data_IF_660423860201
#
_entry.id   IF_660423860201
#
_cell.length_a   1.000
_cell.length_b   1.000
_cell.length_c   1.000
_cell.angle_alpha   90.00
_cell.angle_beta   90.00
_cell.angle_gamma   90.00
#
_symmetry.space_group_name_H-M   'P 1'
#
loop_
_entity.id
_entity.type
_entity.pdbx_description
1 polymer ?
#
# COMPACT_ATOMS: atom_id res chain seq x y z
N UNK A 1 8.02 -15.88 -40.85
CA UNK A 1 8.75 -15.56 -39.39
C UNK A 1 8.51 -14.22 -38.85
N UNK A 2 7.09 -14.40 -38.54
CA UNK A 2 6.61 -12.85 -38.31
C UNK A 2 6.97 -12.81 -36.42
N UNK A 3 8.19 -12.31 -36.12
CA UNK A 3 8.53 -11.83 -34.65
C UNK A 3 7.44 -10.95 -33.77
N UNK A 4 6.65 -11.83 -32.82
CA UNK A 4 5.86 -11.82 -32.25
C UNK A 4 6.50 -10.55 -31.18
N UNK A 5 6.22 -9.48 -31.05
CA UNK A 5 6.16 -8.22 -29.97
C UNK A 5 5.63 -8.59 -29.04
N UNK A 6 6.25 -8.44 -27.67
CA UNK A 6 5.70 -9.11 -26.57
C UNK A 6 4.67 -8.16 -26.03
N UNK A 7 2.93 -8.78 -25.70
CA UNK A 7 2.44 -7.44 -25.42
C UNK A 7 2.45 -7.25 -23.72
N UNK A 8 3.26 -7.22 -23.31
CA UNK A 8 3.71 -6.62 -21.67
C UNK A 8 3.97 -5.03 -21.62
N UNK A 9 4.60 -4.64 -23.63
CA UNK A 9 4.44 -3.72 -23.38
C UNK A 9 3.74 -2.12 -23.40
N UNK A 10 2.66 -2.55 -24.12
CA UNK A 10 1.44 -1.88 -24.47
C UNK A 10 0.47 -1.60 -22.87
N UNK A 11 0.70 -2.92 -21.74
CA UNK A 11 0.27 -2.61 -20.64
C UNK A 11 1.21 -2.03 -19.63
N UNK A 12 2.38 -1.68 -19.62
CA UNK A 12 3.27 -1.14 -19.25
C UNK A 12 3.24 0.51 -19.24
N UNK A 13 2.80 0.70 -20.83
CA UNK A 13 3.01 2.11 -21.40
C UNK A 13 1.64 2.84 -21.18
N UNK A 14 0.51 1.89 -20.77
CA UNK A 14 -0.49 2.92 -20.49
C UNK A 14 -1.30 2.97 -19.15
N UNK A 15 -0.24 2.07 -18.19
CA UNK A 15 -0.25 2.72 -16.95
C UNK A 15 0.94 4.15 -16.48
N UNK A 16 2.01 4.34 -17.70
CA UNK A 16 2.49 5.56 -17.27
C UNK A 16 1.40 6.89 -18.33
N UNK A 17 0.55 6.36 -18.95
CA UNK A 17 -0.15 7.80 -19.26
C UNK A 17 -1.56 7.88 -17.88
N UNK A 18 -1.97 6.73 -17.30
CA UNK A 18 -2.57 7.05 -16.49
C UNK A 18 -1.98 8.30 -15.28
N UNK A 19 -0.82 7.55 -15.26
CA UNK A 19 -0.36 8.73 -14.00
C UNK A 19 0.06 9.87 -14.15
N UNK A 20 0.88 10.28 -15.76
CA UNK A 20 0.20 11.56 -16.15
C UNK A 20 -0.67 12.43 -16.15
N UNK A 21 -1.73 11.78 -16.62
CA UNK A 21 -3.33 12.13 -16.54
C UNK A 21 -3.55 12.76 -15.09
N UNK A 22 -3.39 11.92 -14.24
CA UNK A 22 -3.89 12.12 -12.60
C UNK A 22 -3.03 13.25 -12.09
N UNK A 23 -1.66 13.66 -12.33
CA UNK A 23 -1.38 14.43 -12.25
C UNK A 23 -1.84 15.90 -12.97
N UNK A 24 -1.38 16.00 -13.79
CA UNK A 24 -1.70 17.28 -15.21
C UNK A 24 -3.66 17.71 -14.49
N UNK A 25 -4.36 16.71 -14.46
CA UNK A 25 -6.06 17.32 -13.56
C UNK A 25 -5.33 17.53 -12.25
N UNK A 26 -4.86 17.31 -11.12
CA UNK A 26 -4.51 17.44 -10.10
C UNK A 26 -3.79 19.09 -10.22
N UNK A 27 -3.44 19.33 -10.65
CA UNK A 27 -2.66 20.52 -11.33
C UNK A 27 -3.37 21.96 -11.50
N UNK A 28 -4.25 21.37 -12.60
CA UNK A 28 -5.43 22.26 -12.90
C UNK A 28 -6.04 22.40 -12.12
N UNK A 29 -7.05 21.50 -11.31
CA UNK A 29 -7.99 22.00 -10.43
C UNK A 29 -7.37 22.57 -9.16
N UNK A 30 -5.97 22.19 -8.80
CA UNK A 30 -5.26 23.37 -8.28
C UNK A 30 -5.02 25.05 -8.57
N UNK A 31 -4.53 25.02 -9.63
CA UNK A 31 -4.54 26.48 -10.21
C UNK A 31 -5.83 27.36 -10.70
N UNK A 32 -6.96 26.51 -10.74
CA UNK A 32 -8.31 26.75 -11.16
C UNK A 32 -8.79 27.92 -9.69
N UNK A 33 -9.01 26.36 -8.21
CA UNK A 33 -8.92 26.74 -6.99
C UNK A 33 -7.92 28.27 -6.55
N UNK A 34 -6.77 28.59 -6.06
CA UNK A 34 -5.84 29.86 -6.07
C UNK A 34 -6.43 30.78 -6.96
N UNK A 35 -7.14 30.82 -8.16
CA UNK A 35 -7.54 31.38 -8.85
C UNK A 35 -8.81 32.54 -8.39
N UNK A 36 -9.30 31.17 -8.29
CA UNK A 36 -11.20 31.83 -7.76
C UNK A 36 -10.75 32.66 -6.59
N UNK A 37 -9.68 31.68 -5.65
CA UNK A 37 -9.69 32.69 -4.28
C UNK A 37 -9.00 34.06 -4.39
N UNK A 38 -8.64 34.29 -5.32
CA UNK A 38 -7.96 35.52 -5.63
C UNK A 38 -8.54 36.40 -6.29
N UNK A 39 -9.54 36.06 -7.06
CA UNK A 39 -10.70 36.78 -7.87
C UNK A 39 -11.98 37.43 -6.78
N UNK A 40 -12.36 36.39 -5.80
CA UNK A 40 -13.51 36.74 -4.62
C UNK A 40 -12.47 37.82 -3.92
N UNK A 41 -11.32 37.27 -3.47
CA UNK A 41 -10.31 38.74 -2.28
C UNK A 41 -10.66 40.43 -3.28
N UNK A 42 -10.49 40.02 -4.63
CA UNK A 42 -10.55 41.16 -5.40
C UNK A 42 -11.79 41.73 -4.95
N UNK A 43 -12.88 41.35 -5.45
CA UNK A 43 -14.10 41.62 -5.46
C UNK A 43 -14.61 42.32 -4.00
N UNK A 44 -14.01 41.25 -3.37
CA UNK A 44 -14.23 41.82 -1.56
C UNK A 44 -13.74 42.98 -1.26
N UNK A 45 -12.59 43.38 -2.02
CA UNK A 45 -11.84 44.51 -1.56
C UNK A 45 -12.58 45.51 -2.36
N UNK A 46 -13.07 45.40 -3.48
CA UNK A 46 -13.35 46.31 -4.03
C UNK A 46 -15.33 46.37 -3.71
N UNK A 47 -15.88 45.70 -3.01
CA UNK A 47 -16.94 46.09 -2.41
C UNK A 47 -17.03 46.68 -0.96
N UNK A 48 -15.65 46.24 -0.14
CA UNK A 48 -15.40 47.56 1.07
C UNK A 48 -15.16 48.90 0.33
N UNK A 49 -16.29 49.59 0.06
CA UNK A 49 -16.27 51.30 -0.48
C UNK A 49 -16.99 51.17 0.68
N UNK A 50 -16.90 51.38 2.34
CA UNK A 50 -17.64 52.73 2.95
C UNK A 50 -16.52 51.93 4.68
N UNK A 51 -15.63 53.17 4.87
CA UNK A 51 -15.61 53.58 6.39
C UNK A 51 -16.28 52.92 7.57
N UNK A 52 -15.87 52.06 8.05
CA UNK A 52 -15.50 51.36 9.20
C UNK A 52 -15.09 50.83 10.08
N UNK A 53 -14.13 50.66 11.01
CA UNK A 53 -13.10 49.89 11.57
C UNK A 53 -13.26 49.00 12.52
N UNK A 54 -12.89 48.30 13.02
CA UNK A 54 -11.88 47.29 12.71
C UNK A 54 -12.32 46.02 12.59
N UNK A 55 -13.76 45.75 12.77
CA UNK A 55 -14.50 44.26 12.52
C UNK A 55 -14.43 43.74 11.25
N UNK A 56 -13.67 44.17 10.69
CA UNK A 56 -13.28 44.00 9.09
C UNK A 56 -12.32 43.03 9.04
N UNK A 57 -11.33 42.78 10.39
CA UNK A 57 -10.47 41.66 10.60
C UNK A 57 -11.01 40.28 10.65
N UNK A 58 -12.54 40.34 11.27
CA UNK A 58 -12.83 39.02 11.60
C UNK A 58 -13.88 38.16 10.27
N UNK A 59 -14.10 39.02 9.69
CA UNK A 59 -14.85 38.54 8.41
C UNK A 59 -14.18 37.72 7.72
N UNK A 60 -13.23 37.87 7.27
CA UNK A 60 -12.04 37.21 6.64
C UNK A 60 -11.88 35.43 7.39
N UNK A 61 -12.06 35.52 8.72
CA UNK A 61 -12.05 34.03 8.97
C UNK A 61 -13.21 33.17 8.95
N UNK A 62 -14.66 33.97 8.79
CA UNK A 62 -15.55 33.19 8.79
C UNK A 62 -15.90 32.92 7.36
N UNK A 63 -15.35 33.06 6.60
CA UNK A 63 -15.09 32.46 4.98
C UNK A 63 -13.62 31.79 5.26
N UNK A 64 -13.10 32.04 5.60
CA UNK A 64 -11.06 31.32 5.59
C UNK A 64 -11.48 29.95 6.50
N UNK A 65 -12.07 30.16 7.28
CA UNK A 65 -12.16 28.70 8.38
C UNK A 65 -12.87 27.21 7.71
N UNK A 66 -14.16 27.95 6.83
CA UNK A 66 -15.16 26.62 6.27
C UNK A 66 -14.21 26.50 5.23
N UNK A 67 -13.52 27.24 4.36
CA UNK A 67 -13.05 26.86 2.82
C UNK A 67 -11.62 25.84 3.47
N UNK A 68 -10.64 26.01 4.38
CA UNK A 68 -9.72 25.53 5.12
C UNK A 68 -10.66 24.08 5.74
N UNK A 69 -11.83 24.11 6.22
CA UNK A 69 -12.15 22.66 6.76
C UNK A 69 -12.73 21.60 5.57
N UNK A 70 -13.02 22.48 4.27
CA UNK A 70 -13.76 21.97 3.08
C UNK A 70 -12.61 21.26 2.57
N UNK A 71 -11.66 22.56 2.38
CA UNK A 71 -10.03 21.39 1.41
C UNK A 71 -9.20 20.52 2.05
N UNK A 72 -9.15 20.28 3.37
CA UNK A 72 -8.78 19.25 4.32
C UNK A 72 -9.54 18.27 4.29
N UNK A 73 -11.14 18.37 3.88
CA UNK A 73 -12.24 16.95 4.23
C UNK A 73 -11.90 16.60 3.01
N UNK A 74 -11.95 17.61 1.65
CA UNK A 74 -12.04 16.86 0.47
C UNK A 74 -10.73 16.01 0.29
N UNK A 75 -9.81 16.75 0.66
CA UNK A 75 -8.31 16.09 0.57
C UNK A 75 -8.80 14.80 1.32
N UNK A 76 -8.74 14.57 2.47
CA UNK A 76 -9.06 13.46 3.50
C UNK A 76 -9.76 12.28 2.50
N UNK A 77 -10.89 12.84 1.98
CA UNK A 77 -11.63 11.70 1.23
C UNK A 77 -11.36 11.28 0.18
N UNK A 78 -10.81 12.37 -0.82
CA UNK A 78 -9.92 11.29 -2.04
C UNK A 78 -9.10 11.19 -1.48
N UNK A 79 -8.09 11.13 -0.44
CA UNK A 79 -6.99 10.48 -0.37
C UNK A 79 -7.64 8.88 0.10
N UNK A 80 -8.47 8.85 0.77
CA UNK A 80 -9.04 7.47 1.33
C UNK A 80 -10.01 6.87 0.45
N UNK A 81 -10.53 6.96 -0.67
CA UNK A 81 -10.91 6.50 -1.75
C UNK A 81 -10.25 6.08 -2.93
N UNK A 82 -9.44 7.37 -3.47
CA UNK A 82 -8.58 6.47 -4.26
C UNK A 82 -6.70 5.81 -4.26
N UNK A 83 -6.90 6.02 -3.26
CA UNK A 83 -5.60 5.50 -2.85
C UNK A 83 -5.62 3.69 -2.52
N UNK A 84 -6.94 3.40 -2.05
CA UNK A 84 -7.28 1.90 -2.05
C UNK A 84 -7.63 1.52 -3.22
N UNK A 85 -8.22 2.22 -4.07
CA UNK A 85 -9.00 1.53 -5.39
C UNK A 85 -7.89 1.54 -7.12
N UNK A 86 -6.75 2.49 -6.56
CA UNK A 86 -6.26 2.50 -7.85
C UNK A 86 -4.44 2.16 -8.34
N UNK A 87 -4.06 1.56 -6.93
CA UNK A 87 -2.53 0.69 -7.19
C UNK A 87 -2.59 0.01 -6.11
N UNK A 88 -1.88 -1.32 -6.99
CA UNK A 88 -1.53 -2.67 -6.45
C UNK A 88 -0.43 -3.00 -5.54
N UNK A 89 0.63 -1.59 -6.41
CA UNK A 89 2.16 -1.46 -5.35
C UNK A 89 1.84 -0.71 -4.45
N UNK A 90 2.60 -1.34 -3.29
CA UNK A 90 2.98 -0.41 -2.20
C UNK A 90 3.38 0.47 -1.71
N UNK A 91 4.89 0.15 -3.03
CA UNK A 91 5.68 1.48 -3.60
C UNK A 91 5.28 2.49 -3.65
N UNK A 92 4.40 2.59 -4.84
CA UNK A 92 3.33 3.83 -5.76
C UNK A 92 2.61 4.32 -5.03
N UNK A 93 1.66 3.56 -3.46
CA UNK A 93 0.81 4.25 -2.92
C UNK A 93 1.57 5.58 -2.38
N UNK A 94 3.05 5.00 -1.92
CA UNK A 94 4.17 6.08 -0.73
C UNK A 94 4.41 7.11 -1.63
N UNK A 95 4.94 6.65 -2.75
CA UNK A 95 5.34 7.98 -3.27
C UNK A 95 4.30 9.11 -3.28
N UNK A 96 3.27 8.18 -4.05
CA UNK A 96 1.91 9.44 -4.76
C UNK A 96 1.46 10.43 -3.04
N UNK A 97 1.33 9.54 -2.27
CA UNK A 97 1.39 9.60 -0.50
C UNK A 97 2.39 10.81 -0.13
N UNK A 98 3.83 11.25 -0.35
CA UNK A 98 4.23 11.86 -0.25
C UNK A 98 4.07 13.54 -0.97
N UNK A 99 4.24 12.81 -2.23
CA UNK A 99 3.91 14.08 -3.22
C UNK A 99 2.74 15.16 -3.05
N UNK A 100 1.66 14.57 -2.42
CA UNK A 100 0.37 14.79 -2.46
C UNK A 100 0.53 16.03 -0.69
N UNK A 101 1.53 15.17 -0.15
CA UNK A 101 1.65 15.96 1.33
C UNK A 101 2.97 17.10 0.67
N UNK A 102 3.80 17.17 0.11
CA UNK A 102 4.74 18.12 0.10
C UNK A 102 3.31 19.29 -0.85
N UNK A 103 2.49 19.10 -1.55
CA UNK A 103 1.99 19.81 -2.47
C UNK A 103 1.29 20.71 -1.82
N UNK A 104 0.59 20.40 -0.42
CA UNK A 104 -0.52 21.14 0.17
C UNK A 104 0.55 21.94 1.30
N UNK A 105 1.17 21.75 1.35
CA UNK A 105 2.50 22.38 2.32
C UNK A 105 3.08 23.54 1.55
N UNK A 106 3.74 23.21 0.21
CA UNK A 106 4.00 24.49 -0.66
C UNK A 106 2.80 25.29 -1.33
N UNK A 107 1.49 24.65 -1.11
CA UNK A 107 0.60 25.33 -1.74
C UNK A 107 -0.17 26.97 -0.18
N UNK A 108 -0.12 25.83 0.97
CA UNK A 108 0.28 27.13 2.30
C UNK A 108 1.01 27.98 2.14
N UNK A 109 2.87 27.68 2.27
CA UNK A 109 3.74 28.73 2.02
C UNK A 109 3.22 29.72 0.95
N UNK A 110 2.63 29.52 -0.19
CA UNK A 110 2.31 30.67 -1.42
C UNK A 110 1.10 31.35 -0.61
N UNK A 111 0.42 30.63 -0.24
CA UNK A 111 -0.72 31.83 0.39
C UNK A 111 -0.40 32.22 1.54
N UNK A 112 0.64 32.19 2.31
CA UNK A 112 0.92 32.73 3.49
C UNK A 112 1.72 33.99 3.06
N UNK A 113 2.70 33.84 2.03
CA UNK A 113 3.34 34.58 1.47
C UNK A 113 3.28 35.54 0.45
N UNK A 114 1.35 35.29 0.26
CA UNK A 114 0.97 36.31 0.10
C UNK A 114 -0.27 37.37 0.60
N UNK A 115 0.15 36.78 2.12
CA UNK A 115 -0.72 37.81 3.02
C UNK A 115 0.46 39.07 3.75
N UNK A 116 -0.84 40.30 4.10
CA UNK A 116 -0.22 41.29 4.82
C UNK A 116 0.95 40.84 6.05
N UNK A 117 2.07 41.34 6.39
CA UNK A 117 3.33 41.60 6.99
C UNK A 117 2.74 40.85 8.82
N UNK A 118 1.71 41.20 9.12
CA UNK A 118 0.64 41.37 10.20
C UNK A 118 0.01 40.06 11.09
N UNK A 119 -0.04 39.06 9.39
CA UNK A 119 -0.68 38.01 9.70
C UNK A 119 0.26 36.80 9.39
N UNK A 120 1.91 36.82 9.14
CA UNK A 120 3.26 35.46 9.27
C UNK A 120 3.13 35.17 10.81
N UNK A 121 2.82 35.47 11.40
CA UNK A 121 2.50 34.77 12.79
C UNK A 121 1.51 33.07 12.83
N UNK A 122 0.82 33.61 12.10
CA UNK A 122 -0.66 32.55 11.97
C UNK A 122 -0.27 31.67 10.83
N UNK A 123 0.41 32.40 9.53
CA UNK A 123 0.87 31.73 8.80
C UNK A 123 2.01 30.47 9.03
N UNK A 124 3.02 30.98 10.10
CA UNK A 124 3.91 30.28 10.22
C UNK A 124 3.23 28.81 11.35
N UNK A 125 2.05 29.85 12.25
CA UNK A 125 1.96 28.96 13.28
C UNK A 125 0.70 27.39 12.55
N UNK A 126 0.25 27.93 10.95
CA UNK A 126 -0.64 26.47 10.43
C UNK A 126 0.42 26.11 9.68
N UNK A 127 1.42 26.52 9.13
CA UNK A 127 2.57 25.51 8.64
C UNK A 127 2.76 24.19 9.53
N UNK A 128 3.40 24.92 10.93
CA UNK A 128 4.01 24.31 12.12
C UNK A 128 3.26 23.21 12.46
N UNK A 129 1.80 23.09 12.47
CA UNK A 129 0.84 22.48 13.23
C UNK A 129 0.39 21.55 11.83
N UNK A 130 0.73 21.88 10.68
CA UNK A 130 0.33 20.63 9.71
C UNK A 130 1.66 19.68 9.53
N UNK A 131 2.98 20.28 9.94
CA UNK A 131 4.18 19.62 9.99
C UNK A 131 4.38 18.65 11.26
N UNK A 132 3.51 18.88 12.10
CA UNK A 132 3.69 17.95 13.42
C UNK A 132 2.59 16.89 13.20
N UNK A 133 1.60 17.20 12.21
CA UNK A 133 0.45 16.19 11.88
C UNK A 133 0.75 15.47 11.19
N UNK A 134 1.91 15.80 10.03
CA UNK A 134 2.67 14.86 9.52
C UNK A 134 3.65 13.52 9.83
N UNK A 135 4.47 14.31 10.63
CA UNK A 135 5.35 13.63 11.46
C UNK A 135 4.86 12.76 12.38
N UNK A 136 3.90 13.12 13.83
CA UNK A 136 2.89 12.17 14.29
C UNK A 136 1.96 11.20 13.42
N UNK A 137 1.64 11.23 12.30
CA UNK A 137 1.12 10.05 11.66
C UNK A 137 2.39 9.19 11.09
N UNK A 138 3.28 10.19 9.93
CA UNK A 138 4.54 9.59 10.03
C UNK A 138 5.11 8.21 11.33
N UNK A 139 4.80 8.79 12.17
CA UNK A 139 6.06 7.76 13.21
C UNK A 139 4.58 6.81 14.01
N UNK A 140 3.22 7.49 13.85
CA UNK A 140 2.50 6.61 14.31
C UNK A 140 2.11 5.18 13.04
N UNK A 141 2.35 5.35 11.89
CA UNK A 141 2.56 4.49 10.44
C UNK A 141 4.07 3.75 10.84
N UNK A 142 4.80 3.75 11.30
CA UNK A 142 6.45 3.49 11.63
C UNK A 142 6.23 2.67 12.91
N UNK A 143 6.03 3.28 14.12
CA UNK A 143 5.07 2.24 14.81
C UNK A 143 4.29 0.97 14.96
N UNK A 144 3.00 1.30 13.77
CA UNK A 144 2.16 0.24 13.06
C UNK A 144 2.85 -1.14 12.40
N UNK A 145 4.22 -0.25 11.98
CA UNK A 145 5.10 -1.55 11.45
C UNK A 145 6.32 -2.36 12.43
N UNK A 146 6.10 -1.00 13.51
CA UNK A 146 7.44 -1.87 14.41
C UNK A 146 6.72 -2.32 15.30
N UNK A 147 5.41 -2.20 15.44
CA UNK A 147 4.53 -3.45 16.68
C UNK A 147 4.39 -4.63 15.91
N UNK A 148 4.30 -4.48 15.10
CA UNK A 148 4.31 -6.61 14.25
C UNK A 148 5.71 -7.02 14.11
N UNK A 149 7.12 -6.19 14.85
CA UNK A 149 8.27 -6.62 14.72
C UNK A 149 8.46 -6.99 15.69
N UNK A 150 7.88 -7.28 16.85
CA UNK A 150 8.76 -6.87 18.60
C UNK A 150 8.49 -8.01 19.41
N UNK A 151 8.49 -9.21 19.31
CA UNK A 151 8.31 -9.93 20.58
C UNK A 151 9.91 -11.13 20.43
N UNK A 152 10.42 -11.46 21.83
CA UNK A 152 11.51 -11.21 22.20
C UNK A 152 12.78 -12.14 21.79
N UNK A 153 13.59 -11.79 21.49
CA UNK A 153 14.73 -12.96 21.21
C UNK A 153 15.38 -12.99 22.53
N UNK A 154 14.64 -14.44 23.49
CA UNK A 154 16.06 -14.69 24.80
C UNK A 154 15.72 -16.04 25.14
N UNK A 155 15.01 -16.85 24.39
CA UNK A 155 15.01 -18.34 24.71
C UNK A 155 14.66 -19.58 23.42
N UNK A 156 15.25 -19.18 22.66
CA UNK A 156 16.22 -20.15 21.43
C UNK A 156 17.59 -20.64 21.45
N UNK A 157 18.06 -20.98 22.36
CA UNK A 157 19.59 -21.53 22.94
C UNK A 157 18.94 -23.07 22.74
N UNK A 158 19.64 -24.10 22.29
CA UNK A 158 19.34 -25.70 22.52
C UNK A 158 18.50 -26.09 22.29
N UNK A 159 18.38 -26.25 21.11
CA UNK A 159 17.37 -27.89 20.42
C UNK A 159 18.12 -28.47 19.06
N UNK A 160 19.12 -28.87 19.59
CA UNK A 160 19.73 -29.64 18.40
C UNK A 160 19.11 -30.63 18.41
N UNK A 161 18.39 -31.01 16.77
CA UNK A 161 17.72 -31.54 16.30
C UNK A 161 18.82 -32.61 15.30
N UNK A 162 18.86 -33.71 15.49
CA UNK A 162 18.94 -34.43 14.17
C UNK A 162 18.41 -34.63 13.24
N UNK A 163 18.80 -34.88 11.91
CA UNK A 163 18.26 -34.74 10.62
C UNK A 163 18.13 -35.77 10.03
N UNK A 164 17.32 -36.41 10.37
CA UNK A 164 17.46 -38.27 9.13
C UNK A 164 17.43 -37.81 7.78
N UNK A 165 17.52 -38.51 6.84
CA UNK A 165 18.21 -38.50 5.65
C UNK A 165 17.19 -37.71 4.94
N UNK A 166 17.00 -37.12 4.29
CA UNK A 166 15.74 -36.48 2.96
C UNK A 166 15.36 -37.60 2.16
N UNK A 167 14.31 -38.41 2.43
CA UNK A 167 13.76 -39.37 1.50
C UNK A 167 12.70 -37.86 0.70
N UNK A 168 13.15 -38.51 -0.94
CA UNK A 168 12.57 -37.74 -2.22
C UNK A 168 11.17 -37.90 -1.91
N UNK A 169 10.07 -36.82 -2.20
CA UNK A 169 8.97 -36.17 -1.71
C UNK A 169 7.60 -36.75 -2.96
N UNK A 170 7.70 -37.88 -3.06
CA UNK A 170 6.51 -38.23 -4.09
C UNK A 170 5.75 -38.76 -3.24
N UNK A 171 5.52 -39.01 -2.31
CA UNK A 171 4.28 -39.56 -1.05
C UNK A 171 3.54 -38.23 -1.37
N UNK A 172 1.97 -38.83 -2.14
CA UNK A 172 0.75 -37.94 -1.68
C UNK A 172 0.36 -37.64 -0.56
N UNK A 173 0.42 -36.36 -0.20
CA UNK A 173 -0.17 -35.61 1.11
C UNK A 173 -1.13 -36.35 1.63
N UNK A 174 -0.98 -36.95 3.10
CA UNK A 174 -2.24 -37.51 4.09
C UNK A 174 -3.39 -36.43 3.54
N UNK A 175 -4.74 -36.71 3.36
CA UNK A 175 -6.00 -36.73 3.48
C UNK A 175 -6.51 -35.82 4.37
N UNK A 176 -5.55 -35.73 5.68
CA UNK A 176 -5.95 -35.25 6.66
C UNK A 176 -5.34 -33.84 6.90
N UNK A 177 -4.25 -33.89 6.23
CA UNK A 177 -2.57 -32.96 6.22
C UNK A 177 -3.32 -31.78 5.49
N UNK A 178 -3.23 -30.94 6.58
CA UNK A 178 -3.91 -28.97 6.02
C UNK A 178 -2.28 -28.69 4.92
N UNK A 179 -1.07 -28.85 5.80
CA UNK A 179 -0.20 -28.27 5.30
C UNK A 179 1.01 -28.92 5.63
N UNK A 180 1.65 -29.58 4.50
CA UNK A 180 3.29 -30.14 4.94
C UNK A 180 4.24 -29.04 3.98
N UNK A 181 5.40 -28.43 5.14
CA UNK A 181 6.11 -28.03 4.72
C UNK A 181 7.87 -28.63 5.18
N UNK A 182 8.67 -28.68 3.88
CA UNK A 182 9.81 -29.56 3.90
C UNK A 182 10.83 -28.09 3.90
N UNK A 183 12.09 -27.98 5.09
CA UNK A 183 12.84 -26.70 4.80
C UNK A 183 14.35 -28.22 4.01
N UNK A 184 14.49 -27.53 2.63
CA UNK A 184 15.37 -28.20 1.86
C UNK A 184 16.87 -26.87 2.58
N UNK A 185 18.24 -27.67 2.88
CA UNK A 185 19.17 -26.58 2.80
C UNK A 185 20.16 -27.11 1.70
N UNK A 186 20.92 -26.60 0.87
CA UNK A 186 21.69 -26.57 0.33
C UNK A 186 23.08 -25.65 0.20
N UNK A 187 23.97 -26.36 0.75
CA UNK A 187 25.08 -25.50 1.62
C UNK A 187 24.32 -24.38 2.35
N UNK A 188 24.85 -23.07 1.66
CA UNK A 188 24.34 -22.04 3.09
C UNK A 188 22.85 -21.59 2.62
N UNK A 189 22.11 -22.05 1.61
CA UNK A 189 20.94 -21.70 1.17
C UNK A 189 19.90 -22.20 1.48
N UNK A 190 18.75 -21.89 2.15
CA UNK A 190 17.73 -22.59 3.24
C UNK A 190 16.30 -22.55 1.54
N UNK A 191 16.15 -23.20 1.62
CA UNK A 191 14.60 -23.26 0.62
C UNK A 191 13.68 -24.18 1.41
N UNK A 192 12.69 -23.26 1.09
CA UNK A 192 11.38 -24.06 1.82
C UNK A 192 10.54 -24.14 0.85
N UNK A 193 10.05 -26.02 0.73
CA UNK A 193 8.92 -26.55 -0.39
C UNK A 193 7.68 -26.73 0.38
N UNK A 194 7.02 -27.22 -0.18
CA UNK A 194 5.64 -27.50 0.57
C UNK A 194 4.62 -27.47 -0.30
N UNK A 195 2.81 -27.76 0.52
CA UNK A 195 2.11 -28.22 -0.08
C UNK A 195 1.23 -27.50 0.62
N UNK A 196 0.15 -26.75 0.63
CA UNK A 196 -0.83 -26.81 1.53
C UNK A 196 -2.53 -26.79 0.55
N UNK A 197 -3.40 -27.36 1.27
CA UNK A 197 -4.84 -27.19 0.84
C UNK A 197 -5.45 -26.35 1.34
N UNK A 198 -6.12 -25.80 0.80
CA UNK A 198 -7.29 -24.59 0.39
C UNK A 198 -8.63 -24.90 0.73
N UNK A 199 -9.21 -25.41 1.82
CA UNK A 199 -10.62 -25.81 1.73
C UNK A 199 -11.49 -24.64 1.27
N UNK A 200 -12.57 -24.97 0.57
CA UNK A 200 -13.88 -24.52 0.20
C UNK A 200 -15.06 -24.62 0.39
N UNK A 201 -16.01 -24.06 1.13
CA UNK A 201 -17.66 -24.43 1.66
C UNK A 201 -18.16 -24.03 -0.11
N UNK A 202 -19.52 -25.30 0.11
CA UNK A 202 -20.41 -24.93 -1.05
C UNK A 202 -20.92 -23.35 -1.19
N UNK A 203 -20.65 -23.19 -1.97
CA UNK A 203 -21.25 -21.65 -2.61
C UNK A 203 -19.53 -20.35 -2.46
N UNK A 204 -19.01 -21.09 -1.83
CA UNK A 204 -17.89 -20.06 -1.60
C UNK A 204 -16.64 -20.15 -3.22
N UNK A 205 -16.36 -18.83 -3.24
CA UNK A 205 -15.54 -18.74 -4.92
C UNK A 205 -13.86 -18.32 -4.25
N UNK A 206 -14.20 -17.72 -3.24
CA UNK A 206 -12.78 -17.16 -2.99
C UNK A 206 -12.32 -17.52 -1.22
N UNK A 207 -10.90 -18.22 -1.09
CA UNK A 207 -10.65 -18.26 0.09
C UNK A 207 -9.01 -18.00 0.16
N UNK A 208 -8.11 -17.68 1.20
CA UNK A 208 -7.07 -17.41 1.47
C UNK A 208 -6.25 -18.33 2.47
N UNK A 209 -5.31 -18.94 2.00
CA UNK A 209 -4.20 -19.31 3.01
C UNK A 209 -2.89 -18.49 3.25
N UNK A 210 -2.23 -19.04 4.47
CA UNK A 210 -1.39 -18.58 4.93
C UNK A 210 -0.27 -19.44 5.11
N UNK A 211 1.13 -19.19 4.47
CA UNK A 211 2.19 -20.07 4.81
C UNK A 211 3.04 -19.46 5.75
N UNK A 212 3.40 -20.14 6.72
CA UNK A 212 4.34 -19.64 7.81
C UNK A 212 5.51 -20.21 7.43
N UNK A 213 7.01 -19.45 7.43
CA UNK A 213 8.20 -19.96 6.79
C UNK A 213 8.68 -20.02 8.46
N UNK A 214 9.54 -21.45 8.79
CA UNK A 214 10.03 -21.47 9.80
C UNK A 214 11.36 -22.33 9.81
N UNK A 215 12.80 -21.55 9.82
CA UNK A 215 12.92 -20.14 10.10
C UNK A 215 12.37 -19.02 9.08
N UNK A 216 12.30 -18.12 9.44
CA UNK A 216 11.94 -17.08 8.22
C UNK A 216 13.12 -16.94 7.58
N UNK A 217 13.12 -15.91 6.51
CA UNK A 217 14.15 -16.02 5.47
C UNK A 217 14.73 -14.13 6.02
N UNK A 218 15.85 -13.90 5.56
CA UNK A 218 16.30 -12.72 6.05
C UNK A 218 15.68 -12.01 4.72
N UNK A 219 15.07 -12.16 3.78
CA UNK A 219 14.65 -10.85 2.59
C UNK A 219 13.65 -11.71 1.90
N UNK A 220 12.51 -10.66 1.55
CA UNK A 220 11.36 -11.53 0.84
C UNK A 220 11.90 -12.49 -0.10
N UNK A 221 11.71 -13.95 0.15
CA UNK A 221 11.78 -14.85 -0.93
C UNK A 221 11.24 -14.73 -2.14
N UNK A 222 11.85 -15.37 -3.23
CA UNK A 222 11.26 -15.78 -4.31
C UNK A 222 10.44 -16.67 -4.21
N UNK A 223 9.14 -17.35 -4.60
CA UNK A 223 7.77 -18.25 -4.11
C UNK A 223 7.24 -18.47 -5.77
N UNK A 224 7.50 -19.49 -5.82
CA UNK A 224 6.75 -20.11 -7.13
C UNK A 224 5.64 -21.11 -6.87
N UNK A 225 5.00 -21.40 -7.34
CA UNK A 225 3.45 -22.24 -7.29
C UNK A 225 2.45 -22.79 -8.13
N UNK A 226 2.45 -24.14 -7.99
CA UNK A 226 1.36 -24.46 -9.14
C UNK A 226 0.08 -25.45 -8.03
N UNK A 227 -0.56 -25.29 -8.82
CA UNK A 227 -1.83 -25.91 -8.02
C UNK A 227 -1.62 -27.78 -8.68
N UNK A 228 -1.74 -28.75 -7.74
CA UNK A 228 -1.24 -30.45 -8.13
C UNK A 228 -2.42 -31.02 -7.77
N UNK A 229 -3.59 -30.53 -7.28
CA UNK A 229 -4.92 -30.96 -6.83
C UNK A 229 -5.89 -30.64 -6.53
N UNK A 230 -7.63 -30.78 -7.13
CA UNK A 230 -8.75 -30.06 -6.73
C UNK A 230 -9.48 -29.45 -8.46
N UNK A 231 -10.31 -28.87 -7.87
CA UNK A 231 -10.86 -27.94 -8.63
C UNK A 231 -10.51 -27.28 -9.74
N UNK A 232 -10.27 -26.59 -10.89
CA UNK A 232 -9.38 -25.51 -11.45
C UNK A 232 -9.29 -24.27 -10.71
N UNK A 233 -8.28 -23.95 -9.83
CA UNK A 233 -8.21 -22.88 -9.48
C UNK A 233 -7.42 -21.70 -9.74
N UNK A 234 -7.59 -20.37 -9.54
CA UNK A 234 -6.92 -19.26 -10.14
C UNK A 234 -6.54 -18.80 -8.42
N UNK A 235 -5.11 -19.51 -8.49
CA UNK A 235 -4.30 -19.03 -7.34
C UNK A 235 -3.17 -18.11 -7.60
N UNK A 236 -2.69 -16.83 -6.75
CA UNK A 236 -2.08 -15.96 -6.46
C UNK A 236 -1.63 -15.92 -5.53
N UNK A 237 -0.58 -14.90 -5.42
CA UNK A 237 0.37 -14.46 -4.05
C UNK A 237 -0.74 -13.56 -3.96
N UNK A 238 -1.17 -12.98 -2.98
CA UNK A 238 -1.84 -11.55 -1.99
C UNK A 238 -0.99 -11.15 -1.49
N UNK A 239 0.06 -11.93 -0.78
CA UNK A 239 0.88 -11.02 -0.04
C UNK A 239 2.40 -12.01 0.38
N UNK A 240 3.23 -11.16 -0.07
CA UNK A 240 4.62 -11.97 0.68
C UNK A 240 5.87 -11.38 1.31
N UNK A 241 6.10 -12.02 2.47
CA UNK A 241 7.22 -11.39 3.42
C UNK A 241 8.09 -12.94 3.80
N UNK A 242 9.07 -12.15 4.77
CA UNK A 242 10.38 -13.40 4.82
C UNK A 242 9.57 -14.07 5.79
N UNK A 243 8.57 -13.44 6.74
CA UNK A 243 7.92 -14.47 7.72
C UNK A 243 6.85 -15.90 6.73
N UNK A 244 6.48 -15.69 5.34
CA UNK A 244 5.70 -16.16 4.96
C UNK A 244 4.57 -15.80 3.80
N UNK A 245 3.80 -16.50 3.28
CA UNK A 245 2.90 -16.10 1.95
C UNK A 245 1.65 -16.40 2.30
N UNK A 246 0.91 -15.30 1.81
CA UNK A 246 -0.36 -15.28 1.53
C UNK A 246 -0.64 -16.03 0.30
N UNK A 247 -1.49 -16.89 0.16
CA UNK A 247 -2.39 -17.18 -1.05
C UNK A 247 -3.83 -16.73 -1.17
N UNK A 248 -4.12 -16.40 -2.09
CA UNK A 248 -5.34 -16.24 -2.98
C UNK A 248 -5.77 -17.05 -4.06
N UNK A 249 -6.90 -18.25 -3.55
CA UNK A 249 -7.73 -19.14 -4.48
C UNK A 249 -8.57 -18.25 -4.62
N UNK A 250 -9.04 -18.65 -6.11
CA UNK A 250 -10.73 -18.59 -6.27
C UNK A 250 -10.79 -19.53 -7.37
N UNK A 251 -12.26 -19.96 -7.19
CA UNK A 251 -12.98 -20.86 -7.60
C UNK A 251 -14.44 -20.87 -8.68
N UNK A 252 -14.73 -21.71 -9.52
CA UNK A 252 -15.78 -21.43 -9.55
C UNK A 252 -17.07 -21.92 -8.98
N UNK A 253 -18.03 -21.55 -8.89
CA UNK A 253 -18.77 -21.51 -7.40
C UNK A 253 -19.46 -23.40 -7.42
N UNK A 254 -18.71 -23.81 -5.93
CA UNK A 254 -18.77 -25.50 -5.88
C UNK A 254 -20.16 -25.42 -5.35
N UNK A 255 -20.71 -26.48 -5.71
CA UNK A 255 -22.05 -26.86 -5.40
C UNK A 255 -22.00 -28.26 -4.22
N UNK A 256 -20.97 -28.44 -3.64
CA UNK A 256 -20.03 -29.58 -2.74
C UNK A 256 -18.76 -28.70 -2.23
N UNK A 257 -18.57 -28.84 -0.52
CA UNK A 257 -17.39 -28.80 -0.08
C UNK A 257 -16.35 -29.17 -1.06
N UNK A 258 -15.13 -28.64 -1.37
CA UNK A 258 -14.22 -29.04 -2.06
C UNK A 258 -13.05 -28.26 -1.34
N UNK A 259 -11.21 -28.78 -1.90
CA UNK A 259 -10.46 -28.46 -1.69
C UNK A 259 -9.63 -28.00 -2.87
N UNK A 260 -8.62 -27.54 -3.14
CA UNK A 260 -7.49 -26.80 -3.46
C UNK A 260 -6.12 -27.19 -3.12
N UNK A 261 -5.85 -28.02 -3.69
CA UNK A 261 -4.02 -28.49 -3.31
C UNK A 261 -3.03 -27.63 -3.88
N UNK A 262 -2.26 -26.67 -3.39
CA UNK A 262 -0.90 -25.55 -3.78
C UNK A 262 0.21 -26.29 -3.71
N UNK A 263 1.19 -26.73 -4.32
CA UNK A 263 2.92 -27.10 -4.41
C UNK A 263 3.07 -25.35 -4.36
N UNK A 264 3.94 -25.36 -3.55
CA UNK A 264 4.96 -24.12 -3.52
C UNK A 264 6.34 -24.12 -3.64
N UNK A 265 7.33 -23.45 -3.54
CA UNK A 265 8.72 -23.33 -3.51
C UNK A 265 9.22 -22.44 -3.21
N UNK A 266 9.77 -21.87 -2.20
CA UNK A 266 10.32 -20.78 -1.87
C UNK A 266 11.95 -20.46 -1.82
N UNK A 267 12.14 -19.65 -2.17
CA UNK A 267 14.23 -19.31 -2.13
C UNK A 267 14.09 -17.90 -1.91
N UNK A 268 15.39 -17.88 -1.24
CA UNK A 268 15.97 -16.07 -1.34
C UNK A 268 16.29 -15.90 -2.56
N UNK A 269 15.51 -14.61 -2.74
CA UNK A 269 15.96 -13.92 -3.48
C UNK A 269 17.13 -13.68 -3.96
N UNK A 270 18.05 -14.06 -5.70
CA UNK A 270 18.90 -13.90 -5.45
C UNK A 270 19.11 -12.56 -6.55
N UNK A 271 19.80 -12.03 -6.17
CA UNK A 271 20.36 -10.48 -7.32
C UNK A 271 21.07 -10.75 -8.40
N UNK A 272 21.59 -12.02 -8.60
CA UNK A 272 22.95 -12.16 -9.36
C UNK A 272 22.87 -13.06 -10.44
N UNK A 273 21.36 -13.58 -10.33
CA UNK A 273 20.92 -14.40 -11.84
C UNK A 273 19.83 -14.03 -12.40
N UNK A 274 19.41 -12.61 -12.67
CA UNK A 274 18.54 -11.51 -13.30
C UNK A 274 19.08 -11.14 -14.39
#
# INVERSE_FOLDING_TARGET
MTEWAPANDWIRNSRRTGLLRGVTISMIVSWLFANSILAISQILDRLALSSSPPLANYQGWLVALPLLALTGWVARHLRRHWLLNLFDSDRTRFGLAIAFEWGTVAALIAVVSLMPTGWLQFGLLAIGLSAVGTFWWQSGFVRFRQSRFATPSTMANNVHSEWGEASSSDEPLDQNCIMQIKVCTDGNTHSIEGTVRIPFDAGQTAQSAHVLFHPPFDVVPQVDMEQVDGPNANVKIGQQLPQGVRLDARIEKPTEPVSVVVAFFATPYNSELS
#
